data_IF_332647737877
#
_entry.id   IF_332647737877
#
_cell.length_a   1.000
_cell.length_b   1.000
_cell.length_c   1.000
_cell.angle_alpha   90.00
_cell.angle_beta   90.00
_cell.angle_gamma   90.00
#
_symmetry.space_group_name_H-M   'P 1'
#
loop_
_entity.id
_entity.type
_entity.pdbx_description
1 polymer ?
#
# COMPACT_ATOMS: atom_id res chain seq x y z
N UNK A 1 -43.51 31.09 48.90
CA UNK A 1 -42.07 31.44 48.68
C UNK A 1 -41.45 30.62 47.84
N UNK A 2 -41.43 30.97 46.59
CA UNK A 2 -41.13 29.66 45.72
C UNK A 2 -39.44 30.21 45.56
N UNK A 3 -38.39 29.89 45.58
CA UNK A 3 -37.01 29.15 45.49
C UNK A 3 -37.03 28.81 43.39
N UNK A 4 -37.24 29.09 42.90
CA UNK A 4 -37.24 28.86 41.78
C UNK A 4 -36.40 30.13 40.87
N UNK A 5 -34.69 29.87 40.94
CA UNK A 5 -34.33 31.05 39.73
C UNK A 5 -32.62 30.74 40.09
N UNK A 6 -32.26 30.80 39.03
CA UNK A 6 -30.74 30.73 38.48
C UNK A 6 -29.87 29.32 38.29
N UNK A 7 -30.22 28.85 37.72
CA UNK A 7 -28.97 27.97 37.03
C UNK A 7 -28.72 28.59 35.45
N UNK A 8 -27.87 29.36 35.28
CA UNK A 8 -27.16 30.01 33.81
C UNK A 8 -26.53 29.07 33.44
N UNK A 9 -26.89 27.77 32.40
CA UNK A 9 -25.89 27.36 32.23
C UNK A 9 -25.12 28.02 30.81
N UNK A 10 -23.95 28.00 31.56
CA UNK A 10 -22.46 28.53 30.93
C UNK A 10 -22.62 27.23 29.60
N UNK A 11 -22.60 27.87 28.38
CA UNK A 11 -22.45 26.90 27.18
C UNK A 11 -20.57 27.23 26.80
N UNK A 12 -20.14 26.37 27.76
CA UNK A 12 -18.66 25.99 27.03
C UNK A 12 -19.06 25.41 25.44
N UNK A 13 -18.59 26.44 24.76
CA UNK A 13 -18.36 25.87 23.24
C UNK A 13 -17.06 25.35 23.08
N UNK A 14 -16.94 24.03 23.04
CA UNK A 14 -16.24 23.47 22.90
C UNK A 14 -16.01 23.28 21.46
N UNK A 15 -14.78 24.44 20.86
CA UNK A 15 -14.77 24.54 19.22
C UNK A 15 -13.80 23.17 19.12
N UNK A 16 -14.53 21.93 18.73
CA UNK A 16 -14.09 21.10 18.55
C UNK A 16 -13.11 21.17 16.95
N UNK A 17 -11.86 21.13 16.83
CA UNK A 17 -11.24 21.33 16.07
C UNK A 17 -10.75 21.03 14.94
N UNK A 18 -11.49 20.14 13.71
CA UNK A 18 -11.83 19.20 12.66
C UNK A 18 -10.93 19.66 12.28
N UNK A 19 -9.43 18.20 12.71
CA UNK A 19 -8.50 18.32 11.63
C UNK A 19 -9.12 18.36 10.32
N UNK A 20 -8.23 19.49 9.78
CA UNK A 20 -8.46 19.34 8.21
C UNK A 20 -7.81 18.91 7.62
N UNK A 21 -8.17 17.65 6.98
CA UNK A 21 -7.57 16.83 6.34
C UNK A 21 -7.29 17.70 5.50
N UNK A 22 -5.85 18.34 5.21
CA UNK A 22 -5.18 18.83 4.44
C UNK A 22 -4.60 17.57 2.75
N UNK A 23 -5.86 17.57 1.96
CA UNK A 23 -4.97 16.71 0.51
C UNK A 23 -4.47 17.24 -0.09
N UNK A 24 -3.19 16.43 0.46
CA UNK A 24 -1.77 17.54 -0.15
C UNK A 24 -2.20 16.36 -1.04
N UNK A 25 -2.33 17.10 -2.27
CA UNK A 25 -2.15 17.21 -4.13
C UNK A 25 -0.74 17.81 -4.27
N UNK A 26 0.60 17.15 -3.42
CA UNK A 26 1.48 17.85 -3.99
C UNK A 26 1.68 17.59 -5.38
N UNK A 27 2.08 18.89 -6.32
CA UNK A 27 2.11 18.52 -7.53
C UNK A 27 3.58 17.84 -7.19
N UNK A 28 3.84 16.67 -8.05
CA UNK A 28 4.99 15.60 -7.98
C UNK A 28 6.19 16.24 -8.37
N UNK A 29 6.24 17.84 -8.92
CA UNK A 29 7.53 17.98 -8.96
C UNK A 29 8.83 18.68 -8.04
N UNK A 30 8.66 18.65 -6.97
CA UNK A 30 9.12 19.81 -5.93
C UNK A 30 9.74 19.30 -4.83
N UNK A 31 9.51 17.40 -4.49
CA UNK A 31 10.15 16.96 -3.50
C UNK A 31 11.49 15.69 -3.98
N UNK A 32 13.08 16.63 -4.04
CA UNK A 32 13.81 15.51 -4.43
C UNK A 32 13.99 14.25 -4.05
N UNK A 33 13.12 13.82 -2.57
CA UNK A 33 13.27 12.88 -2.10
C UNK A 33 12.38 11.84 -2.99
N UNK A 34 11.19 11.88 -3.47
CA UNK A 34 9.84 11.69 -4.49
C UNK A 34 10.91 10.81 -5.49
N UNK A 35 11.90 10.97 -6.54
CA UNK A 35 12.15 9.90 -7.47
C UNK A 35 13.06 9.04 -6.99
N UNK A 36 13.92 8.96 -5.97
CA UNK A 36 14.70 7.64 -5.50
C UNK A 36 13.30 6.53 -4.80
N UNK A 37 11.92 7.30 -4.40
CA UNK A 37 10.73 6.19 -3.88
C UNK A 37 10.46 5.96 -5.52
N UNK A 38 9.97 6.55 -6.40
CA UNK A 38 9.53 6.46 -7.31
C UNK A 38 10.18 4.89 -8.31
N UNK A 39 11.83 5.51 -8.27
CA UNK A 39 12.76 4.28 -8.50
C UNK A 39 12.82 3.15 -7.62
N UNK A 40 12.19 3.08 -6.62
CA UNK A 40 12.51 1.56 -5.67
C UNK A 40 11.80 1.00 -6.02
N UNK A 41 10.49 2.00 -6.20
CA UNK A 41 9.00 1.14 -6.30
C UNK A 41 8.91 0.45 -7.93
N UNK A 42 9.43 0.97 -9.05
CA UNK A 42 9.76 0.53 -10.38
C UNK A 42 10.70 -0.27 -10.16
N UNK A 43 11.99 -0.51 -9.22
CA UNK A 43 12.87 -1.85 -8.94
C UNK A 43 12.20 -2.69 -8.66
N UNK A 44 11.19 -2.31 -7.54
CA UNK A 44 10.63 -3.74 -7.25
C UNK A 44 9.67 -4.24 -8.26
N UNK A 45 8.78 -3.74 -8.45
CA UNK A 45 7.90 -3.97 -10.02
C UNK A 45 8.66 -4.83 -10.87
N UNK A 46 9.57 -4.55 -11.52
CA UNK A 46 9.88 -4.87 -12.42
C UNK A 46 10.83 -6.65 -12.48
N UNK A 47 11.48 -6.38 -11.16
CA UNK A 47 11.94 -7.34 -10.72
C UNK A 47 11.10 -8.42 -9.76
N UNK A 48 9.76 -8.03 -9.17
CA UNK A 48 8.69 -9.14 -9.45
C UNK A 48 8.35 -9.33 -10.93
N UNK A 49 7.86 -8.61 -11.74
CA UNK A 49 7.79 -9.50 -12.61
C UNK A 49 8.57 -10.06 -13.62
N UNK A 50 9.86 -10.20 -13.51
CA UNK A 50 10.88 -10.85 -13.82
C UNK A 50 11.36 -11.81 -13.19
N UNK A 51 10.50 -12.41 -11.65
CA UNK A 51 11.00 -13.21 -10.81
C UNK A 51 12.24 -13.08 -10.74
N UNK A 52 12.73 -11.94 -10.53
CA UNK A 52 14.25 -11.87 -10.22
C UNK A 52 13.54 -11.37 -8.39
N UNK A 53 14.33 -12.69 -7.69
CA UNK A 53 14.10 -12.68 -6.38
C UNK A 53 15.24 -12.00 -5.58
N UNK A 54 16.13 -11.89 -6.16
CA UNK A 54 17.17 -11.30 -5.35
C UNK A 54 17.05 -9.55 -5.66
N UNK A 55 16.41 -9.10 -6.94
CA UNK A 55 16.22 -8.10 -7.13
C UNK A 55 14.89 -7.69 -6.65
N UNK A 56 14.19 -8.34 -5.96
CA UNK A 56 12.81 -8.06 -5.10
C UNK A 56 13.36 -8.02 -3.59
N UNK A 57 14.35 -8.74 -3.14
CA UNK A 57 14.57 -8.65 -1.77
C UNK A 57 15.70 -7.33 -1.49
N UNK A 58 16.39 -6.86 -2.47
CA UNK A 58 16.83 -5.88 -2.34
C UNK A 58 16.30 -3.85 -2.14
N UNK A 59 15.08 -4.07 -2.44
CA UNK A 59 13.88 -3.31 -2.25
C UNK A 59 13.57 -3.51 -0.43
N UNK A 60 13.72 -4.60 0.21
CA UNK A 60 13.37 -4.07 1.64
C UNK A 60 14.66 -4.34 2.31
N UNK A 61 14.06 -3.55 3.95
CA UNK A 61 14.81 -3.34 4.63
C UNK A 61 15.12 -4.85 5.34
N UNK A 62 16.43 -4.84 6.00
CA UNK A 62 16.68 -6.42 6.57
C UNK A 62 15.14 -6.77 7.65
N UNK A 63 14.68 -5.72 8.10
CA UNK A 63 13.67 -6.08 9.24
C UNK A 63 12.05 -5.65 8.70
N UNK A 64 12.16 -5.58 7.37
CA UNK A 64 10.82 -5.35 6.57
C UNK A 64 9.67 -6.48 6.90
N UNK A 65 8.43 -6.24 6.58
CA UNK A 65 7.25 -6.84 7.06
C UNK A 65 6.39 -6.94 5.78
N UNK A 66 5.87 -8.09 5.00
CA UNK A 66 4.85 -8.30 4.57
C UNK A 66 3.57 -8.99 4.89
N UNK A 67 2.02 -8.30 5.08
CA UNK A 67 1.18 -8.71 4.68
C UNK A 67 0.31 -9.19 3.69
N UNK A 68 -0.17 -10.19 3.38
CA UNK A 68 -1.08 -10.41 2.55
C UNK A 68 -2.35 -10.73 2.66
N UNK A 69 -3.07 -11.44 1.76
CA UNK A 69 -5.03 -10.55 1.77
C UNK A 69 -5.78 -11.76 2.63
N UNK A 70 -5.22 -12.70 3.02
CA UNK A 70 -5.40 -14.14 3.89
C UNK A 70 -5.59 -13.76 5.23
N UNK A 71 -5.77 -14.37 6.17
CA UNK A 71 -5.51 -14.26 7.74
C UNK A 71 -4.53 -15.57 8.04
N UNK A 72 -3.40 -14.71 8.82
CA UNK A 72 -1.85 -15.34 8.92
C UNK A 72 -0.99 -14.92 8.00
N UNK A 73 -1.38 -14.57 6.78
CA UNK A 73 -0.21 -14.45 5.39
C UNK A 73 0.77 -12.74 6.31
N UNK A 74 1.21 -13.39 7.29
CA UNK A 74 2.39 -11.98 7.31
C UNK A 74 3.86 -12.48 7.27
N UNK A 75 4.84 -12.11 6.61
CA UNK A 75 6.31 -12.46 6.64
C UNK A 75 7.06 -11.41 6.88
N UNK A 76 8.01 -11.79 8.12
CA UNK A 76 8.75 -10.77 8.86
C UNK A 76 10.09 -11.08 8.30
N UNK A 77 11.27 -9.92 8.35
CA UNK A 77 12.37 -10.37 7.57
C UNK A 77 12.67 -10.74 6.18
N UNK A 78 14.02 -10.73 5.69
CA UNK A 78 14.66 -11.37 4.59
C UNK A 78 14.42 -12.97 4.22
N UNK A 79 14.41 -13.98 5.40
CA UNK A 79 14.14 -15.12 4.89
C UNK A 79 12.73 -15.45 4.55
N UNK A 80 11.57 -14.86 5.53
CA UNK A 80 10.25 -15.41 5.02
C UNK A 80 9.47 -14.32 3.40
N UNK A 81 9.93 -13.44 3.87
CA UNK A 81 9.75 -13.06 2.37
C UNK A 81 10.23 -13.42 1.43
N UNK A 82 11.82 -13.90 1.27
CA UNK A 82 11.87 -14.71 0.01
C UNK A 82 11.08 -15.86 -0.06
N UNK A 83 10.37 -16.54 1.20
CA UNK A 83 9.45 -18.13 1.00
C UNK A 83 8.99 -17.22 0.52
N UNK A 84 7.82 -16.31 0.70
CA UNK A 84 6.43 -15.36 -0.15
C UNK A 84 6.69 -14.90 -1.13
N UNK A 85 7.49 -14.72 -1.59
CA UNK A 85 8.12 -14.30 -2.98
C UNK A 85 8.30 -15.20 -4.51
N UNK A 86 9.07 -15.94 -3.73
CA UNK A 86 9.12 -17.79 -4.50
C UNK A 86 8.15 -18.23 -4.40
N UNK A 87 6.83 -18.23 -3.59
CA UNK A 87 5.26 -18.47 -3.55
C UNK A 87 4.83 -17.82 -4.80
N UNK A 88 5.02 -16.73 -4.53
CA UNK A 88 3.86 -15.69 -5.31
C UNK A 88 4.21 -15.59 -6.96
N UNK A 89 5.40 -16.23 -7.21
CA UNK A 89 5.89 -16.30 -8.48
C UNK A 89 5.21 -17.21 -9.15
N UNK A 90 4.95 -18.68 -8.13
CA UNK A 90 4.21 -19.46 -9.20
C UNK A 90 3.21 -19.51 -9.68
N UNK A 91 2.08 -18.12 -9.37
CA UNK A 91 1.13 -17.32 -10.06
C UNK A 91 0.87 -16.71 -11.27
N UNK A 92 2.36 -16.55 -11.43
CA UNK A 92 2.13 -16.19 -12.99
C UNK A 92 3.28 -16.24 -14.26
N UNK A 93 3.10 -16.09 -15.37
CA UNK A 93 4.34 -16.20 -16.38
C UNK A 93 5.34 -15.57 -16.21
N UNK A 94 6.54 -15.80 -16.21
CA UNK A 94 7.45 -14.67 -16.25
C UNK A 94 8.08 -13.39 -17.60
N UNK A 95 7.64 -12.49 -16.75
CA UNK A 95 7.53 -11.04 -17.68
C UNK A 95 6.43 -10.83 -17.93
N UNK A 96 5.27 -11.44 -17.70
CA UNK A 96 3.92 -11.54 -18.23
C UNK A 96 3.02 -10.99 -17.48
N UNK A 97 3.52 -9.92 -16.27
CA UNK A 97 2.62 -9.35 -15.57
C UNK A 97 2.53 -7.84 -15.17
N UNK A 98 1.77 -7.24 -14.98
CA UNK A 98 1.39 -5.97 -14.90
C UNK A 98 0.89 -5.37 -13.94
N UNK A 99 1.29 -4.19 -13.44
CA UNK A 99 0.45 -3.46 -12.33
C UNK A 99 -0.21 -2.04 -13.09
N UNK A 100 -1.43 -1.78 -12.65
CA UNK A 100 -2.16 -0.78 -13.57
C UNK A 100 -2.85 0.02 -12.43
N UNK A 101 -1.99 0.73 -11.42
CA UNK A 101 -2.31 1.76 -11.05
C UNK A 101 -2.81 2.92 -11.23
N UNK A 102 -4.57 2.63 -10.52
CA UNK A 102 -5.54 3.80 -10.97
C UNK A 102 -5.63 4.84 -9.84
N UNK A 103 -5.50 4.74 -8.53
CA UNK A 103 -5.17 5.76 -7.34
C UNK A 103 -4.28 5.80 -6.70
N UNK A 104 -3.44 6.99 -6.17
CA UNK A 104 -2.48 7.00 -5.66
C UNK A 104 -2.42 8.17 -4.35
N UNK A 105 -1.91 7.36 -3.02
CA UNK A 105 -1.92 8.86 -2.14
C UNK A 105 -0.75 8.60 -1.38
N UNK A 106 -0.13 9.50 -0.46
CA UNK A 106 0.73 9.63 0.27
C UNK A 106 1.14 10.44 1.30
N UNK A 107 2.24 10.36 1.96
CA UNK A 107 2.99 11.56 2.46
C UNK A 107 4.40 10.84 2.74
N UNK A 108 5.46 11.92 2.84
CA UNK A 108 6.92 11.91 3.33
C UNK A 108 7.06 12.49 4.23
N UNK A 109 8.18 12.47 5.15
CA UNK A 109 8.88 12.73 5.93
C UNK A 109 10.65 12.72 5.07
N UNK A 110 11.81 13.56 6.12
CA UNK A 110 12.73 13.41 5.93
C UNK A 110 13.92 12.05 5.65
N UNK A 111 12.77 10.85 6.44
CA UNK A 111 13.63 9.65 6.45
C UNK A 111 12.60 8.24 6.22
N UNK A 112 10.85 8.50 5.89
CA UNK A 112 10.00 7.77 6.29
C UNK A 112 9.10 8.65 5.32
N UNK A 113 8.44 7.31 4.40
CA UNK A 113 7.26 7.84 3.85
C UNK A 113 6.44 6.40 3.72
N UNK A 114 4.93 6.68 3.00
CA UNK A 114 3.62 5.84 3.01
C UNK A 114 3.16 6.20 2.07
N UNK A 115 2.51 5.11 1.19
CA UNK A 115 1.21 4.83 -0.16
C UNK A 115 0.70 4.09 0.19
N UNK A 116 -0.85 4.34 -0.67
CA UNK A 116 -1.35 3.85 -0.30
C UNK A 116 -2.09 3.57 -1.81
N UNK A 117 -2.16 2.50 -2.63
CA UNK A 117 -2.74 2.08 -4.42
C UNK A 117 -4.15 1.77 -3.62
N UNK A 118 -4.31 1.84 -5.70
CA UNK A 118 -5.59 1.06 -6.01
C UNK A 118 -5.31 0.85 -7.35
N UNK A 119 -5.60 -0.41 -8.13
CA UNK A 119 -5.13 -0.99 -9.31
C UNK A 119 -5.38 -2.18 -9.56
N UNK A 120 -5.26 -2.49 -10.64
CA UNK A 120 -6.00 -4.01 -11.13
C UNK A 120 -4.24 -4.57 -11.83
N UNK A 121 -4.10 -5.71 -11.41
CA UNK A 121 -2.86 -6.51 -12.19
C UNK A 121 -3.67 -7.97 -12.85
N UNK A 122 -2.48 -7.40 -14.01
CA UNK A 122 -2.99 -8.33 -15.67
C UNK A 122 -1.39 -9.20 -15.96
N UNK A 123 -2.12 -10.33 -16.50
CA UNK A 123 -0.82 -11.06 -16.93
C UNK A 123 -1.73 -12.63 -17.35
N UNK A 124 -0.34 -13.45 -17.17
CA UNK A 124 -0.32 -14.52 -18.02
C UNK A 124 0.04 -15.75 -16.97
N UNK A 125 -0.77 -16.41 -17.04
CA UNK A 125 -0.35 -18.23 -16.41
C UNK A 125 -0.89 -19.53 -16.84
N UNK A 126 0.14 -20.25 -17.56
CA UNK A 126 0.00 -21.47 -18.05
C UNK A 126 -0.56 -21.14 -19.94
N UNK A 127 -0.10 -19.21 -19.98
CA UNK A 127 -0.39 -19.00 -21.83
C UNK A 127 -2.13 -17.94 -21.38
N UNK A 128 -2.84 -18.54 -20.14
CA UNK A 128 -4.13 -18.00 -19.74
C UNK A 128 -3.64 -17.19 -19.31
N UNK A 129 -4.79 -15.70 -20.23
CA UNK A 129 -4.91 -14.45 -19.41
C UNK A 129 -5.45 -14.33 -17.70
N UNK A 130 -5.22 -13.85 -17.07
CA UNK A 130 -5.40 -13.30 -15.99
C UNK A 130 -5.57 -11.50 -15.85
N UNK A 131 -6.38 -11.01 -15.01
CA UNK A 131 -7.04 -9.72 -14.61
C UNK A 131 -7.47 -9.71 -12.64
N UNK A 132 -7.34 -8.97 -12.33
CA UNK A 132 -7.60 -8.87 -10.59
C UNK A 132 -7.28 -7.64 -9.68
N UNK A 133 -8.31 -6.95 -9.00
CA UNK A 133 -7.69 -6.09 -8.63
C UNK A 133 -6.87 -5.84 -7.31
N UNK A 134 -6.15 -5.11 -7.02
CA UNK A 134 -5.22 -4.99 -5.58
C UNK A 134 -5.18 -3.28 -5.20
N UNK A 135 -5.14 -3.81 -3.81
CA UNK A 135 -4.95 -2.87 -3.13
C UNK A 135 -3.53 -2.77 -2.48
N UNK A 136 -2.71 -1.59 -2.08
CA UNK A 136 -1.23 -1.82 -1.73
C UNK A 136 -1.24 -1.06 -0.70
N UNK A 137 -0.80 -1.24 0.03
CA UNK A 137 0.05 0.00 1.31
C UNK A 137 1.23 -0.30 1.42
N UNK A 138 2.32 0.67 1.99
CA UNK A 138 3.45 0.37 1.83
C UNK A 138 4.00 1.40 2.61
N UNK A 139 5.07 1.64 3.53
CA UNK A 139 6.10 2.59 4.21
C UNK A 139 7.47 2.21 3.63
N UNK A 140 7.81 3.19 3.26
CA UNK A 140 9.30 3.44 2.69
C UNK A 140 10.35 3.90 3.65
N UNK A 141 10.93 3.39 3.97
CA UNK A 141 12.55 4.44 5.05
C UNK A 141 13.43 4.58 4.54
N UNK A 142 14.46 5.11 4.72
CA UNK A 142 15.62 5.49 4.88
C UNK A 142 16.48 5.20 5.46
N UNK A 143 17.14 4.17 5.26
CA UNK A 143 18.33 2.90 5.30
C UNK A 143 19.23 3.45 4.90
N UNK A 144 20.66 3.88 5.78
CA UNK A 144 21.82 3.93 5.53
C UNK A 144 21.91 4.94 3.91
N UNK A 145 20.79 6.02 4.45
CA UNK A 145 21.01 7.03 2.66
C UNK A 145 20.19 6.68 1.47
N UNK A 146 19.65 4.98 1.38
CA UNK A 146 18.86 4.53 0.92
C UNK A 146 17.26 4.59 0.93
N UNK A 147 16.03 4.69 0.22
CA UNK A 147 15.35 3.96 0.55
C UNK A 147 14.69 2.99 0.00
N UNK A 148 14.03 2.44 1.33
CA UNK A 148 13.54 0.84 1.47
C UNK A 148 12.24 0.73 1.76
N UNK A 149 11.71 -0.32 1.46
CA UNK A 149 10.27 -0.61 1.91
C UNK A 149 10.44 -1.52 3.31
N UNK A 150 10.11 -0.66 4.25
CA UNK A 150 9.72 -1.55 5.71
C UNK A 150 8.86 -1.81 6.22
N UNK A 151 7.59 -1.66 5.34
CA UNK A 151 6.44 -2.25 5.19
C UNK A 151 5.39 -2.61 4.13
N UNK A 152 4.89 -3.42 4.04
CA UNK A 152 3.85 -3.84 2.58
C UNK A 152 2.90 -4.52 3.11
N UNK A 153 1.51 -4.13 2.89
CA UNK A 153 0.25 -5.02 2.60
C UNK A 153 -0.61 -4.47 1.24
N UNK A 154 -0.26 -5.67 0.70
CA UNK A 154 -1.46 -5.89 -0.36
C UNK A 154 -2.68 -6.74 0.13
N UNK A 155 -3.81 -6.22 -0.71
CA UNK A 155 -4.76 -7.12 -0.47
C UNK A 155 -5.76 -7.41 -2.09
N UNK A 156 -6.03 -8.38 -2.54
CA UNK A 156 -7.22 -8.84 -3.29
C UNK A 156 -8.11 -10.05 -2.93
N UNK A 157 -9.43 -10.13 -4.04
CA UNK A 157 -10.37 -10.77 -3.81
C UNK A 157 -9.78 -12.09 -3.68
N UNK A 158 -9.14 -12.88 -2.58
CA UNK A 158 -9.14 -14.00 -2.49
C UNK A 158 -10.06 -14.90 -2.92
N UNK A 159 -10.55 -15.68 -3.82
CA UNK A 159 -11.46 -17.07 -3.31
C UNK A 159 -13.19 -16.72 -3.88
N UNK A 160 -13.27 -16.30 -4.79
CA UNK A 160 -14.89 -17.06 -5.39
C UNK A 160 -16.01 -16.10 -4.82
N UNK A 161 -16.65 -15.39 -5.79
CA UNK A 161 -18.20 -14.84 -5.58
C UNK A 161 -18.05 -13.37 -5.63
N UNK A 162 -17.02 -12.19 -6.32
CA UNK A 162 -17.65 -11.17 -6.70
C UNK A 162 -18.87 -11.54 -7.28
N UNK A 163 -20.12 -12.61 -6.84
CA UNK A 163 -21.47 -12.26 -7.08
C UNK A 163 -22.31 -11.65 -6.10
N UNK A 164 -22.67 -10.69 -6.79
CA UNK A 164 -23.55 -9.98 -6.02
C UNK A 164 -23.59 -8.46 -6.16
N UNK A 165 -23.27 -7.52 -6.47
CA UNK A 165 -23.16 -6.52 -7.26
C UNK A 165 -24.51 -6.77 -7.95
N UNK A 166 -25.39 -7.12 -8.02
CA UNK A 166 -26.87 -6.33 -8.73
C UNK A 166 -26.77 -5.20 -8.96
N UNK A 167 -26.31 -4.78 -10.70
CA UNK A 167 -26.97 -3.73 -10.94
C UNK A 167 -28.61 -3.44 -10.72
N UNK A 168 -28.57 -2.76 -9.78
CA UNK A 168 -30.15 -1.99 -9.44
C UNK A 168 -30.41 -1.18 -10.40
N UNK A 169 -30.87 -0.97 -11.81
CA UNK A 169 -31.39 -0.28 -12.58
C UNK A 169 -32.38 0.42 -12.07
#
# INVERSE_FOLDING_TARGET
>A
MNRREAIIAGAVSIAAAVPTVVNVQASPSENPEVEPIRALLKAHDEAFTNQDLNGVLACFTETAAVMGSGPGEIWSGQDEIKAAYEHFFQGFDKGQQKFEYQFRIGGLTSDMGWMMTSGNVTGKKDEKDFAFPVNISLTVAKDSGQWLVAAMHFSTLTGGAATGIKDTQ
#
